data_IF_651861682912
#
_entry.id   IF_651861682912
#
_cell.length_a   1.000
_cell.length_b   1.000
_cell.length_c   1.000
_cell.angle_alpha   90.00
_cell.angle_beta   90.00
_cell.angle_gamma   90.00
#
_symmetry.space_group_name_H-M   'P 1'
#
loop_
_entity.id
_entity.type
_entity.pdbx_description
1 polymer ?
#
# COMPACT_ATOMS: atom_id res chain seq x y z
N UNK A 1 -78.26 80.04 87.55
CA UNK A 1 -76.95 79.97 86.93
C UNK A 1 -75.65 78.74 87.78
N UNK A 2 -76.28 78.71 88.71
CA UNK A 2 -74.73 77.59 89.27
C UNK A 2 -75.28 75.99 88.88
N UNK A 3 -76.62 75.70 89.06
CA UNK A 3 -76.93 74.56 88.38
C UNK A 3 -76.76 73.95 87.34
N UNK A 4 -76.87 75.01 86.24
CA UNK A 4 -76.69 74.82 84.84
C UNK A 4 -74.95 74.30 84.60
N UNK A 5 -74.31 75.39 85.05
CA UNK A 5 -72.60 75.43 85.13
C UNK A 5 -71.96 74.09 86.09
N UNK A 6 -72.61 73.30 87.20
CA UNK A 6 -72.49 71.93 87.80
C UNK A 6 -72.46 71.04 86.59
N UNK A 7 -73.87 71.28 85.57
CA UNK A 7 -74.09 69.55 85.21
C UNK A 7 -73.28 69.80 83.54
N UNK A 8 -72.85 71.17 83.08
CA UNK A 8 -72.08 70.94 82.00
C UNK A 8 -70.10 70.72 82.51
N UNK A 9 -70.29 71.26 83.48
CA UNK A 9 -69.02 70.17 84.32
C UNK A 9 -69.25 68.73 84.37
N UNK A 10 -69.97 68.25 85.21
CA UNK A 10 -70.22 66.73 85.04
C UNK A 10 -70.30 66.10 83.95
N UNK A 11 -70.95 66.83 82.37
CA UNK A 11 -70.74 66.86 80.93
C UNK A 11 -69.66 66.66 81.04
N UNK A 12 -68.85 67.35 81.15
CA UNK A 12 -67.32 67.60 80.27
C UNK A 12 -66.28 66.64 81.35
N UNK A 13 -66.64 66.40 82.58
CA UNK A 13 -65.71 65.12 83.64
C UNK A 13 -66.28 63.80 82.38
N UNK A 14 -67.43 63.61 82.38
CA UNK A 14 -67.93 62.11 81.69
C UNK A 14 -67.61 62.07 80.32
N UNK A 15 -67.14 63.12 79.39
CA UNK A 15 -66.34 63.11 78.09
C UNK A 15 -65.12 62.83 78.34
N UNK A 16 -64.39 63.80 79.27
CA UNK A 16 -62.92 63.46 79.59
C UNK A 16 -62.86 61.66 80.07
N UNK A 17 -63.77 61.18 80.72
CA UNK A 17 -63.52 59.56 81.10
C UNK A 17 -63.76 58.82 79.91
N UNK A 18 -64.71 59.11 79.03
CA UNK A 18 -64.79 58.29 77.81
C UNK A 18 -63.61 58.79 76.48
N UNK A 19 -63.21 60.08 76.54
CA UNK A 19 -61.98 60.01 75.88
C UNK A 19 -60.48 59.37 76.18
N UNK A 20 -60.77 59.29 77.81
CA UNK A 20 -59.20 58.68 78.50
C UNK A 20 -59.59 56.95 77.98
N UNK A 21 -60.46 56.56 78.64
CA UNK A 21 -60.95 54.98 77.88
C UNK A 21 -60.70 54.80 76.73
N UNK A 22 -60.95 55.84 75.30
CA UNK A 22 -60.82 55.49 74.27
C UNK A 22 -59.54 55.64 73.94
N UNK A 23 -58.84 56.28 74.11
CA UNK A 23 -57.56 56.94 73.94
C UNK A 23 -56.71 55.54 74.56
N UNK A 24 -56.75 54.95 75.88
CA UNK A 24 -56.20 53.49 76.14
C UNK A 24 -56.97 52.20 75.39
N UNK A 25 -57.60 52.34 74.92
CA UNK A 25 -58.20 51.25 74.37
C UNK A 25 -57.45 51.29 72.47
N UNK A 26 -57.19 52.51 72.31
CA UNK A 26 -56.66 52.95 70.96
C UNK A 26 -55.09 52.14 71.42
N UNK A 27 -54.36 52.78 72.26
CA UNK A 27 -52.59 52.31 72.96
C UNK A 27 -52.76 51.03 72.10
N UNK A 28 -53.90 50.21 73.34
CA UNK A 28 -53.63 48.88 73.31
C UNK A 28 -53.61 48.36 71.93
N UNK A 29 -54.59 48.75 71.42
CA UNK A 29 -54.87 48.58 69.85
C UNK A 29 -53.44 48.55 69.08
N UNK A 30 -52.80 49.58 68.86
CA UNK A 30 -51.64 50.50 68.57
C UNK A 30 -50.28 49.17 68.98
N UNK A 31 -50.87 48.84 69.97
CA UNK A 31 -49.81 48.24 70.55
C UNK A 31 -49.69 46.71 70.22
N UNK A 32 -51.25 46.22 69.44
CA UNK A 32 -51.33 44.85 69.26
C UNK A 32 -51.00 44.68 67.74
N UNK A 33 -51.05 46.10 67.24
CA UNK A 33 -50.51 45.86 65.49
C UNK A 33 -49.25 45.99 65.22
N UNK A 34 -48.80 46.66 66.19
CA UNK A 34 -47.30 46.72 66.05
C UNK A 34 -46.63 45.49 66.20
N UNK A 35 -46.93 45.08 67.49
CA UNK A 35 -46.42 43.72 68.06
C UNK A 35 -46.65 42.59 66.14
N UNK A 36 -48.14 42.83 65.68
CA UNK A 36 -48.28 41.76 64.71
C UNK A 36 -47.58 42.54 63.01
N UNK A 37 -46.96 43.73 63.18
CA UNK A 37 -46.41 44.57 62.06
C UNK A 37 -45.44 43.45 62.15
N UNK A 38 -44.21 43.42 63.56
CA UNK A 38 -43.29 43.19 63.67
C UNK A 38 -43.08 41.43 63.30
N UNK A 39 -43.59 40.96 63.98
CA UNK A 39 -43.66 39.33 63.39
C UNK A 39 -44.01 39.45 62.25
N UNK A 40 -44.56 39.69 61.25
CA UNK A 40 -44.83 39.87 59.68
C UNK A 40 -43.30 40.28 59.26
N UNK A 41 -43.13 41.19 59.73
CA UNK A 41 -42.03 41.85 59.12
C UNK A 41 -40.52 40.43 58.62
N UNK A 42 -40.32 39.88 59.91
CA UNK A 42 -39.33 38.99 60.56
C UNK A 42 -39.64 37.39 59.67
N UNK A 43 -40.83 36.97 59.67
CA UNK A 43 -41.84 36.06 58.66
C UNK A 43 -41.27 36.57 57.06
N UNK A 44 -41.63 37.89 57.09
CA UNK A 44 -40.63 37.98 55.61
C UNK A 44 -39.56 38.29 55.07
N UNK A 45 -38.63 38.93 56.24
CA UNK A 45 -36.50 39.13 56.08
C UNK A 45 -36.54 37.33 56.43
N UNK A 46 -37.40 36.07 56.80
CA UNK A 46 -36.44 34.64 57.10
C UNK A 46 -36.74 34.17 55.00
N UNK A 47 -38.54 34.69 54.93
CA UNK A 47 -38.77 34.45 53.70
C UNK A 47 -37.69 34.59 52.62
N UNK A 48 -37.76 36.03 52.29
CA UNK A 48 -36.50 36.60 51.56
C UNK A 48 -34.96 36.04 51.54
N UNK A 49 -34.56 35.63 53.20
CA UNK A 49 -33.30 35.10 52.97
C UNK A 49 -33.14 33.59 52.52
N UNK A 50 -34.61 32.38 52.44
CA UNK A 50 -34.48 31.17 51.76
C UNK A 50 -34.85 31.49 50.57
N UNK A 51 -35.60 32.49 49.72
CA UNK A 51 -35.63 32.56 48.69
C UNK A 51 -34.58 33.02 48.02
N UNK A 52 -33.70 34.20 48.64
CA UNK A 52 -32.46 33.81 47.72
C UNK A 52 -31.08 33.15 47.57
N UNK A 53 -31.08 32.07 48.94
CA UNK A 53 -30.43 30.77 48.81
C UNK A 53 -30.76 30.13 47.69
N UNK A 54 -32.10 29.89 47.70
CA UNK A 54 -32.61 28.96 46.45
C UNK A 54 -32.29 29.04 45.36
N UNK A 55 -32.36 31.01 45.07
CA UNK A 55 -31.66 31.27 43.65
C UNK A 55 -30.48 30.75 43.61
N UNK A 56 -29.47 31.00 44.13
CA UNK A 56 -28.21 31.32 43.93
C UNK A 56 -28.08 29.26 44.05
N UNK A 57 -28.55 28.34 44.22
CA UNK A 57 -28.85 26.77 44.29
C UNK A 57 -29.27 26.53 43.02
N UNK A 58 -30.26 27.22 42.55
CA UNK A 58 -30.76 27.03 41.00
C UNK A 58 -29.84 27.51 40.13
N UNK A 59 -29.27 28.15 40.44
CA UNK A 59 -27.88 28.97 39.47
C UNK A 59 -26.91 28.40 39.68
N UNK A 60 -26.43 27.85 40.31
CA UNK A 60 -25.58 26.76 40.49
C UNK A 60 -25.79 25.36 39.71
N UNK A 61 -27.20 24.88 39.86
CA UNK A 61 -27.56 23.60 39.42
C UNK A 61 -27.54 24.24 37.78
N UNK A 62 -28.24 25.02 37.62
CA UNK A 62 -28.48 25.54 36.04
C UNK A 62 -26.48 25.41 35.34
N UNK A 63 -25.89 25.88 35.84
CA UNK A 63 -24.44 26.08 35.30
C UNK A 63 -23.48 24.87 35.08
N UNK A 64 -24.06 23.86 36.29
CA UNK A 64 -23.57 22.53 36.45
C UNK A 64 -24.20 21.60 35.05
N UNK A 65 -25.71 21.95 34.91
CA UNK A 65 -26.14 21.30 34.11
C UNK A 65 -25.62 21.23 32.14
N UNK A 66 -25.74 22.74 32.07
CA UNK A 66 -24.88 23.19 31.16
C UNK A 66 -23.73 22.85 30.94
N UNK A 67 -22.38 22.56 32.38
CA UNK A 67 -21.14 21.85 31.91
C UNK A 67 -21.06 20.72 31.78
N UNK A 68 -22.47 19.63 32.45
CA UNK A 68 -22.24 18.15 32.22
C UNK A 68 -23.18 17.83 30.50
N UNK A 69 -23.67 18.80 30.43
CA UNK A 69 -24.79 18.68 28.47
C UNK A 69 -23.20 18.78 27.93
N UNK A 70 -22.11 19.92 28.10
CA UNK A 70 -20.93 20.11 27.52
C UNK A 70 -20.49 19.00 27.62
N UNK A 71 -19.49 18.42 28.41
CA UNK A 71 -18.84 17.11 28.56
C UNK A 71 -19.46 15.85 27.83
N UNK A 72 -21.17 15.58 28.30
CA UNK A 72 -21.50 14.47 27.33
C UNK A 72 -21.38 14.65 26.23
N UNK A 73 -21.46 15.65 25.23
CA UNK A 73 -21.08 15.81 24.17
C UNK A 73 -19.94 15.81 23.12
N UNK A 74 -18.89 16.25 24.31
CA UNK A 74 -17.44 16.48 24.02
C UNK A 74 -17.15 14.71 24.10
N UNK A 75 -17.51 13.49 25.37
CA UNK A 75 -17.10 12.72 25.09
C UNK A 75 -18.04 11.49 23.74
N UNK A 76 -19.17 12.28 23.60
CA UNK A 76 -19.76 11.31 22.43
C UNK A 76 -19.06 11.63 21.21
N UNK A 77 -18.63 13.14 20.81
CA UNK A 77 -17.28 12.85 19.46
C UNK A 77 -16.01 12.27 19.55
N UNK A 78 -15.63 12.15 20.80
CA UNK A 78 -14.73 11.57 20.99
C UNK A 78 -14.79 9.83 20.85
N UNK A 79 -16.01 9.40 21.20
CA UNK A 79 -16.37 8.18 21.23
C UNK A 79 -16.90 7.89 19.55
N UNK A 80 -17.24 9.19 18.92
CA UNK A 80 -17.61 8.77 17.26
C UNK A 80 -16.37 8.65 16.17
N UNK A 81 -15.16 9.90 17.14
CA UNK A 81 -13.70 9.52 16.50
C UNK A 81 -13.17 8.24 16.92
N UNK A 82 -13.32 7.78 18.15
CA UNK A 82 -12.52 6.45 18.30
C UNK A 82 -13.22 5.41 17.37
N UNK A 83 -14.24 5.68 16.59
CA UNK A 83 -15.16 4.44 16.26
C UNK A 83 -14.40 4.31 14.90
N UNK A 84 -14.56 6.01 14.01
CA UNK A 84 -14.00 5.56 12.88
C UNK A 84 -12.21 5.63 12.96
N UNK A 85 -11.86 5.47 13.74
CA UNK A 85 -10.25 5.50 13.74
C UNK A 85 -10.39 3.61 13.85
N UNK A 86 -10.86 2.86 14.88
CA UNK A 86 -11.39 1.77 14.02
C UNK A 86 -11.79 1.08 13.43
N UNK A 87 -12.70 2.03 12.63
CA UNK A 87 -12.97 1.53 11.16
C UNK A 87 -11.68 1.49 9.99
N UNK A 88 -10.90 2.42 10.08
CA UNK A 88 -9.97 2.95 9.48
C UNK A 88 -8.66 1.64 9.66
N UNK A 89 -8.30 1.35 10.81
CA UNK A 89 -7.55 -0.03 11.22
C UNK A 89 -8.28 -1.08 10.39
N UNK A 90 -9.26 -1.44 11.06
CA UNK A 90 -9.81 -2.52 10.12
C UNK A 90 -10.08 -2.45 8.84
N UNK A 91 -10.21 -1.68 8.01
CA UNK A 91 -9.73 -1.37 6.64
C UNK A 91 -8.28 -1.86 6.37
N UNK A 92 -6.93 -1.14 6.95
CA UNK A 92 -5.74 -1.17 6.97
C UNK A 92 -5.23 -2.96 6.95
N UNK A 93 -5.96 -3.26 8.25
CA UNK A 93 -5.73 -5.33 8.11
C UNK A 93 -6.20 -5.65 6.76
N UNK A 94 -6.93 -5.11 6.03
CA UNK A 94 -7.74 -6.12 4.82
C UNK A 94 -7.09 -5.61 3.83
N UNK A 95 -6.44 -4.34 4.06
CA UNK A 95 -5.19 -4.38 2.83
C UNK A 95 -4.08 -5.08 2.65
N UNK A 96 -3.99 -5.11 4.34
CA UNK A 96 -2.38 -5.98 4.32
C UNK A 96 -2.33 -7.29 4.42
N UNK A 97 -3.54 -7.78 4.48
CA UNK A 97 -4.12 -9.74 4.35
C UNK A 97 -3.84 -9.41 2.49
N UNK A 98 -4.34 -8.34 2.04
CA UNK A 98 -4.34 -8.55 0.38
C UNK A 98 -3.05 -8.51 0.17
N UNK A 99 -2.33 -7.27 0.26
CA UNK A 99 -1.18 -7.68 -0.15
C UNK A 99 0.07 -8.36 0.40
N UNK A 100 -0.06 -9.03 1.47
CA UNK A 100 0.99 -10.36 1.99
C UNK A 100 0.32 -11.75 0.87
N UNK A 101 -0.63 -11.77 0.53
CA UNK A 101 -1.23 -12.65 -0.35
C UNK A 101 -0.88 -12.25 -1.76
N UNK A 102 -0.78 -11.29 -2.49
CA UNK A 102 -0.03 -10.67 -3.60
C UNK A 102 1.49 -11.13 -2.99
N UNK A 103 2.13 -10.91 -2.07
CA UNK A 103 3.72 -10.92 -2.07
C UNK A 103 3.86 -12.72 -2.35
N UNK A 104 2.94 -13.52 -1.55
CA UNK A 104 3.26 -14.59 -1.96
C UNK A 104 2.99 -15.23 -3.33
N UNK A 105 2.12 -14.92 -3.54
CA UNK A 105 1.59 -15.37 -5.63
C UNK A 105 2.97 -14.57 -6.39
N UNK A 106 4.10 -13.89 -5.64
CA UNK A 106 5.07 -13.27 -7.06
C UNK A 106 5.80 -13.95 -6.61
N UNK A 107 6.39 -14.35 -5.17
CA UNK A 107 7.26 -14.91 -4.54
C UNK A 107 6.95 -16.39 -5.13
N UNK A 108 5.86 -17.19 -5.32
CA UNK A 108 6.16 -18.39 -6.11
C UNK A 108 6.41 -18.13 -7.49
N UNK A 109 5.97 -16.81 -8.40
CA UNK A 109 6.36 -17.02 -9.80
C UNK A 109 7.77 -16.39 -9.62
N UNK A 110 8.32 -15.75 -8.79
CA UNK A 110 9.60 -15.92 -8.86
C UNK A 110 10.85 -17.00 -9.34
N UNK A 111 10.08 -17.91 -7.97
CA UNK A 111 10.57 -19.20 -8.17
C UNK A 111 10.58 -20.16 -9.37
N UNK A 112 9.55 -20.32 -9.80
CA UNK A 112 8.80 -21.19 -11.07
C UNK A 112 9.99 -20.47 -11.86
N UNK A 113 9.86 -19.09 -12.51
CA UNK A 113 10.78 -18.28 -13.11
C UNK A 113 12.61 -19.37 -13.04
N UNK A 114 12.68 -18.62 -11.69
CA UNK A 114 13.94 -19.12 -11.74
C UNK A 114 14.64 -20.47 -12.10
N UNK A 115 13.45 -21.52 -11.31
CA UNK A 115 13.73 -23.03 -11.65
C UNK A 115 13.70 -23.50 -13.65
N UNK A 116 12.94 -22.58 -14.02
CA UNK A 116 12.58 -22.74 -15.49
C UNK A 116 13.97 -22.18 -16.28
N UNK A 117 14.42 -21.01 -16.10
CA UNK A 117 15.66 -20.55 -16.50
C UNK A 117 17.07 -21.58 -15.98
N UNK A 118 16.50 -22.22 -14.72
CA UNK A 118 18.05 -23.30 -14.60
C UNK A 118 17.52 -24.44 -15.28
N UNK A 119 16.31 -24.77 -15.45
CA UNK A 119 16.65 -25.92 -16.87
C UNK A 119 16.64 -25.76 -18.06
N UNK A 120 16.49 -24.25 -18.35
CA UNK A 120 17.15 -23.69 -19.96
C UNK A 120 18.35 -23.75 -19.98
N UNK A 121 19.32 -23.35 -18.88
CA UNK A 121 20.73 -22.90 -18.51
C UNK A 121 21.30 -24.76 -18.91
N UNK A 122 20.79 -25.34 -18.02
CA UNK A 122 21.04 -26.84 -18.49
C UNK A 122 20.71 -27.49 -19.90
N UNK A 123 19.82 -27.12 -20.50
CA UNK A 123 19.85 -27.90 -21.75
C UNK A 123 20.16 -27.42 -22.88
N UNK A 124 21.11 -25.43 -22.39
CA UNK A 124 21.97 -25.14 -24.00
C UNK A 124 23.27 -25.45 -23.52
N UNK A 125 23.45 -25.68 -21.84
CA UNK A 125 24.96 -26.14 -21.98
C UNK A 125 25.05 -27.33 -22.68
N UNK A 126 23.98 -28.29 -22.55
CA UNK A 126 24.02 -29.89 -23.23
C UNK A 126 24.18 -30.06 -24.53
N UNK A 127 23.08 -29.51 -24.93
CA UNK A 127 23.53 -28.84 -26.61
C UNK A 127 24.47 -28.67 -27.43
N UNK A 128 24.64 -27.32 -26.38
CA UNK A 128 26.13 -26.58 -26.70
C UNK A 128 27.28 -27.75 -26.85
N UNK A 129 27.84 -28.01 -26.15
CA UNK A 129 28.78 -29.28 -25.59
C UNK A 129 28.22 -30.63 -26.80
N UNK A 130 27.36 -30.82 -27.26
CA UNK A 130 26.70 -31.72 -27.99
C UNK A 130 27.47 -31.30 -29.47
N UNK A 131 27.17 -29.60 -29.67
CA UNK A 131 27.30 -29.09 -31.07
C UNK A 131 28.94 -29.21 -31.13
N UNK A 132 29.64 -28.89 -30.04
CA UNK A 132 31.30 -28.86 -29.79
C UNK A 132 32.04 -30.52 -30.09
N UNK A 133 31.02 -31.46 -29.68
CA UNK A 133 31.69 -33.01 -30.01
C UNK A 133 31.15 -33.35 -31.62
N UNK A 134 30.21 -32.74 -32.46
CA UNK A 134 29.95 -32.78 -33.54
C UNK A 134 30.81 -32.27 -34.69
N UNK A 135 31.06 -30.78 -34.21
CA UNK A 135 32.00 -30.75 -35.29
C UNK A 135 33.23 -31.17 -34.42
N UNK A 136 34.22 -31.11 -33.45
CA UNK A 136 35.12 -32.45 -33.55
C UNK A 136 35.25 -33.37 -34.55
N UNK A 137 34.56 -34.57 -34.08
CA UNK A 137 33.57 -35.60 -34.77
C UNK A 137 34.09 -35.09 -36.30
N UNK A 138 33.34 -34.45 -37.03
CA UNK A 138 33.44 -33.75 -38.33
C UNK A 138 34.91 -33.40 -38.46
N UNK A 139 35.61 -32.51 -38.13
CA UNK A 139 37.45 -32.18 -37.93
C UNK A 139 37.89 -33.49 -38.52
N UNK A 140 38.02 -34.14 -37.21
CA UNK A 140 38.58 -35.59 -37.46
C UNK A 140 38.18 -36.18 -38.60
N UNK A 141 36.90 -36.73 -38.93
CA UNK A 141 36.59 -37.04 -40.02
C UNK A 141 37.28 -36.58 -41.51
N UNK A 142 37.38 -35.08 -41.61
CA UNK A 142 38.18 -34.72 -42.67
C UNK A 142 39.35 -34.97 -42.65
N UNK A 143 40.97 -34.80 -41.36
CA UNK A 143 41.45 -35.12 -41.27
C UNK A 143 42.11 -36.73 -41.57
N UNK A 144 41.22 -37.60 -41.29
CA UNK A 144 41.67 -38.87 -41.27
C UNK A 144 41.25 -39.51 -42.98
N UNK A 145 40.22 -38.30 -43.93
CA UNK A 145 40.36 -38.76 -45.17
C UNK A 145 40.98 -38.17 -46.06
N UNK A 146 42.43 -39.04 -45.70
CA UNK A 146 43.55 -38.30 -47.23
C UNK A 146 43.68 -39.08 -48.02
N UNK A 147 43.24 -39.79 -48.74
CA UNK A 147 42.98 -40.54 -49.79
C UNK A 147 44.67 -40.39 -50.32
N UNK A 148 45.09 -42.43 -50.08
CA UNK A 148 46.58 -42.42 -50.45
C UNK A 148 46.75 -42.85 -52.34
N UNK A 149 47.27 -42.44 -52.91
CA UNK A 149 47.87 -42.04 -54.03
C UNK A 149 47.88 -43.63 -54.49
N UNK A 150 48.62 -44.68 -53.82
CA UNK A 150 48.68 -46.09 -54.54
C UNK A 150 47.60 -46.58 -54.51
N UNK A 151 46.18 -46.60 -53.68
CA UNK A 151 45.09 -47.39 -54.04
C UNK A 151 44.04 -46.92 -54.62
N UNK A 152 44.50 -45.45 -55.27
CA UNK A 152 42.95 -45.09 -56.57
C UNK A 152 43.61 -44.69 -57.92
N UNK A 153 42.92 -45.70 -58.44
CA UNK A 153 43.20 -45.74 -59.86
C UNK A 153 42.45 -45.08 -61.13
N UNK A 154 41.20 -44.64 -60.40
CA UNK A 154 40.75 -43.76 -61.07
C UNK A 154 40.37 -42.08 -60.49
N UNK A 155 39.76 -41.50 -61.27
CA UNK A 155 39.63 -39.98 -60.99
C UNK A 155 38.26 -40.10 -59.72
N UNK A 156 37.75 -39.60 -58.54
CA UNK A 156 36.87 -39.67 -58.06
C UNK A 156 35.36 -38.96 -57.78
N UNK A 157 35.70 -38.02 -59.42
CA UNK A 157 34.56 -37.48 -59.90
C UNK A 157 34.74 -38.32 -61.69
N UNK A 158 35.24 -38.14 -62.33
CA UNK A 158 34.90 -38.55 -63.90
C UNK A 158 34.92 -39.92 -64.10
N UNK A 159 35.44 -40.58 -63.15
CA UNK A 159 35.85 -42.04 -62.92
C UNK A 159 36.92 -42.59 -64.23
N UNK A 160 37.47 -41.72 -64.66
CA UNK A 160 38.65 -42.04 -65.59
C UNK A 160 39.69 -42.63 -64.89
N UNK A 161 40.41 -43.52 -65.48
CA UNK A 161 41.34 -44.23 -64.91
C UNK A 161 42.74 -43.22 -65.21
N UNK A 162 44.06 -43.25 -63.74
CA UNK A 162 45.08 -42.46 -63.86
C UNK A 162 45.80 -42.91 -64.78
N UNK A 163 47.05 -42.12 -65.59
CA UNK A 163 48.05 -42.99 -66.12
C UNK A 163 48.88 -42.01 -66.04
N UNK A 164 50.53 -42.23 -66.28
CA UNK A 164 51.32 -41.02 -66.79
C UNK A 164 51.10 -39.57 -67.34
N UNK A 165 50.23 -39.73 -68.44
CA UNK A 165 49.73 -38.39 -68.61
C UNK A 165 48.59 -37.81 -67.93
N UNK A 166 47.69 -38.60 -67.23
CA UNK A 166 46.48 -38.44 -66.14
C UNK A 166 47.29 -38.56 -64.72
N UNK A 167 47.67 -36.94 -64.33
CA UNK A 167 48.19 -37.19 -62.91
C UNK A 167 47.12 -37.30 -61.90
N UNK A 168 47.24 -37.54 -60.45
CA UNK A 168 46.77 -37.67 -59.37
C UNK A 168 46.81 -36.28 -58.86
N UNK A 169 45.68 -35.84 -58.21
CA UNK A 169 45.35 -34.38 -57.39
C UNK A 169 44.68 -34.64 -56.08
N UNK A 170 45.00 -34.41 -54.96
CA UNK A 170 44.36 -33.93 -53.41
C UNK A 170 43.40 -33.14 -54.03
N UNK A 171 42.35 -33.13 -53.14
CA UNK A 171 41.39 -31.93 -52.99
C UNK A 171 41.92 -31.67 -51.30
N UNK A 172 41.85 -30.35 -51.19
CA UNK A 172 43.04 -30.15 -49.96
C UNK A 172 41.62 -29.66 -48.79
N UNK A 173 40.12 -30.02 -49.66
CA UNK A 173 38.89 -29.71 -48.90
C UNK A 173 38.62 -31.39 -48.84
N UNK A 174 38.31 -32.20 -49.37
CA UNK A 174 37.58 -33.21 -48.90
C UNK A 174 38.68 -34.54 -48.75
N UNK A 175 39.81 -34.16 -48.96
CA UNK A 175 41.04 -35.45 -49.61
C UNK A 175 41.07 -36.10 -50.65
N UNK A 176 40.05 -36.30 -51.00
CA UNK A 176 39.68 -37.59 -52.42
C UNK A 176 40.91 -37.06 -53.40
N UNK A 177 41.07 -38.10 -54.32
CA UNK A 177 42.06 -37.44 -55.47
C UNK A 177 41.36 -37.60 -56.57
N UNK A 178 41.44 -36.73 -57.48
CA UNK A 178 40.67 -36.40 -58.57
C UNK A 178 41.79 -36.36 -59.80
N UNK A 179 41.83 -35.67 -61.14
CA UNK A 179 42.20 -35.31 -62.04
C UNK A 179 42.45 -33.83 -61.99
N UNK A 180 43.52 -33.48 -63.09
CA UNK A 180 43.26 -31.78 -63.24
C UNK A 180 42.00 -31.00 -63.76
N UNK A 181 41.34 -31.37 -64.54
CA UNK A 181 39.95 -31.32 -65.04
C UNK A 181 38.66 -31.40 -64.01
N UNK A 182 38.82 -32.04 -62.93
CA UNK A 182 38.26 -32.01 -61.99
C UNK A 182 38.16 -31.46 -60.85
N UNK A 183 39.56 -30.91 -60.68
CA UNK A 183 40.45 -29.99 -59.49
C UNK A 183 41.11 -28.67 -59.99
N UNK A 184 40.61 -28.02 -60.76
CA UNK A 184 41.08 -26.80 -61.23
C UNK A 184 40.98 -25.58 -60.88
N UNK A 185 39.85 -25.80 -59.79
CA UNK A 185 39.48 -24.81 -58.79
C UNK A 185 40.66 -24.57 -57.46
N UNK A 186 40.39 -23.21 -56.61
CA UNK A 186 41.58 -23.05 -55.74
C UNK A 186 40.81 -21.82 -54.83
N UNK A 187 40.78 -22.46 -53.64
CA UNK A 187 39.91 -21.57 -52.83
C UNK A 187 40.65 -21.67 -51.54
N UNK A 188 40.39 -20.41 -50.88
CA UNK A 188 40.76 -19.43 -49.34
C UNK A 188 40.39 -21.39 -48.43
N UNK A 189 41.15 -21.92 -47.63
CA UNK A 189 40.51 -22.90 -46.96
C UNK A 189 41.35 -22.22 -45.40
N UNK A 190 40.52 -22.32 -44.11
CA UNK A 190 41.09 -21.93 -42.91
C UNK A 190 42.32 -22.92 -42.71
N UNK A 191 42.71 -23.89 -42.85
CA UNK A 191 43.96 -24.63 -43.03
C UNK A 191 45.12 -23.89 -43.84
N UNK A 192 45.06 -23.00 -44.98
CA UNK A 192 46.25 -22.36 -45.44
C UNK A 192 45.72 -20.93 -45.79
N UNK A 193 46.54 -20.10 -45.37
CA UNK A 193 46.69 -18.54 -45.65
C UNK A 193 46.33 -18.14 -47.43
N UNK A 194 46.89 -19.20 -48.11
CA UNK A 194 46.84 -19.23 -49.76
C UNK A 194 45.78 -20.29 -50.13
N UNK A 195 45.16 -19.80 -50.97
CA UNK A 195 44.56 -20.08 -52.07
C UNK A 195 44.95 -21.83 -52.40
N UNK A 196 43.96 -22.75 -52.07
CA UNK A 196 44.71 -24.48 -52.15
C UNK A 196 43.44 -25.16 -53.48
N UNK A 197 44.29 -26.18 -53.86
CA UNK A 197 43.31 -26.94 -55.01
C UNK A 197 42.27 -27.64 -54.14
N UNK A 198 40.90 -27.46 -54.97
CA UNK A 198 39.63 -28.07 -54.63
C UNK A 198 38.88 -28.70 -55.91
N UNK A 199 38.43 -29.92 -55.61
CA UNK A 199 37.85 -30.22 -56.82
C UNK A 199 36.27 -29.16 -56.91
N UNK A 200 35.76 -29.79 -57.91
CA UNK A 200 34.57 -28.64 -58.44
C UNK A 200 33.16 -29.12 -57.36
N UNK A 201 33.37 -30.01 -56.67
CA UNK A 201 32.19 -30.38 -56.04
C UNK A 201 32.24 -29.35 -54.83
N UNK A 202 33.41 -29.63 -54.26
CA UNK A 202 34.35 -28.84 -52.85
C UNK A 202 34.07 -27.14 -53.34
N UNK A 203 34.18 -26.85 -54.47
CA UNK A 203 34.75 -24.90 -54.82
C UNK A 203 33.00 -25.11 -54.85
N UNK A 204 31.89 -25.42 -55.65
CA UNK A 204 30.76 -25.31 -55.26
C UNK A 204 30.10 -24.65 -53.83
N UNK A 205 30.25 -26.28 -53.00
CA UNK A 205 29.48 -26.24 -51.64
C UNK A 205 30.52 -25.18 -50.99
N UNK A 206 31.45 -24.84 -50.91
CA UNK A 206 32.59 -23.85 -50.04
C UNK A 206 31.97 -22.37 -50.53
N UNK A 207 31.69 -21.79 -52.07
CA UNK A 207 30.92 -20.95 -52.48
C UNK A 207 29.78 -20.27 -52.22
N UNK A 208 29.37 -21.37 -51.98
CA UNK A 208 27.82 -21.39 -51.54
C UNK A 208 27.54 -21.07 -49.59
N UNK A 209 28.75 -21.32 -48.99
CA UNK A 209 28.79 -21.39 -47.34
C UNK A 209 29.56 -19.35 -47.22
N UNK A 210 30.37 -18.99 -47.98
CA UNK A 210 30.64 -18.20 -48.32
C UNK A 210 29.80 -16.98 -48.75
N UNK A 211 28.79 -17.28 -49.71
CA UNK A 211 27.65 -16.07 -50.10
C UNK A 211 26.49 -16.24 -48.68
N UNK A 212 26.40 -17.47 -48.02
CA UNK A 212 25.31 -17.06 -47.10
C UNK A 212 25.81 -16.86 -45.43
N UNK A 213 27.18 -16.60 -45.43
CA UNK A 213 27.49 -16.19 -44.23
C UNK A 213 28.24 -14.37 -44.30
N UNK A 214 28.16 -13.57 -45.41
CA UNK A 214 28.02 -12.10 -45.87
C UNK A 214 26.94 -11.55 -45.55
#
# INVERSE_FOLDING_TARGET
>A
MVSKLEEKTNQLVNAMKEMEHRLKQSEIHRNAAEETARKLGQIIADKDQKKSALETSLQIEKEWRISLQNNYEQEKEKVAQAHMELAQMNSLIKDYAQLMSQHEQLQSKCMEQESALAELGSHLRESKLKVEDLREATAMQREAHWASDDTVTNCKQCTKEFSLARRKHHCRYCGDIFCSECSDNKMPLPSSSKPVRVCDNCNTQLLHRYSASS
#
